data_IF_227895352754
#
_entry.id   IF_227895352754
#
_cell.length_a   1.000
_cell.length_b   1.000
_cell.length_c   1.000
_cell.angle_alpha   90.00
_cell.angle_beta   90.00
_cell.angle_gamma   90.00
#
_symmetry.space_group_name_H-M   'P 1'
#
loop_
_entity.id
_entity.type
_entity.pdbx_description
1 polymer ?
#
# COMPACT_ATOMS: atom_id res chain seq x y z
N UNK A 1 1.00 5.53 34.41
CA UNK A 1 1.53 5.61 33.57
C UNK A 1 1.63 4.49 32.63
N UNK A 2 1.51 4.79 31.43
CA UNK A 2 0.42 3.33 30.51
C UNK A 2 1.89 2.76 29.81
N UNK A 3 1.48 1.57 30.11
CA UNK A 3 2.81 0.86 28.91
C UNK A 3 2.48 1.07 28.10
N UNK A 4 4.06 1.00 27.50
CA UNK A 4 4.87 1.12 26.76
C UNK A 4 3.97 0.92 25.24
N UNK A 5 3.47 -0.10 25.38
CA UNK A 5 2.71 -1.29 23.83
C UNK A 5 1.87 0.29 23.45
N UNK A 6 0.53 0.78 24.48
CA UNK A 6 -0.16 1.50 24.25
C UNK A 6 0.40 2.31 23.80
N UNK A 7 1.29 2.91 23.74
CA UNK A 7 1.84 4.31 23.22
C UNK A 7 2.01 4.56 22.32
N UNK A 8 2.52 3.36 21.19
CA UNK A 8 3.12 3.04 19.99
C UNK A 8 1.78 2.68 19.36
N UNK A 9 0.74 2.18 19.48
CA UNK A 9 -1.14 2.05 19.09
C UNK A 9 -1.92 3.11 19.30
N UNK A 10 -1.12 3.95 19.78
CA UNK A 10 -2.02 5.81 20.27
C UNK A 10 -2.41 6.35 19.25
N UNK A 11 -3.26 6.92 18.54
CA UNK A 11 -3.30 7.84 17.83
C UNK A 11 -3.12 8.77 17.79
N UNK A 12 -2.78 9.64 18.98
CA UNK A 12 -2.65 11.08 19.68
C UNK A 12 -0.88 11.25 19.94
N UNK A 13 -0.02 9.82 19.53
CA UNK A 13 1.57 9.57 19.63
C UNK A 13 2.19 9.26 18.55
N UNK A 14 1.55 9.37 17.63
CA UNK A 14 2.54 8.94 15.87
C UNK A 14 3.22 9.81 15.78
N UNK A 15 3.35 11.23 15.73
CA UNK A 15 4.30 11.96 15.22
C UNK A 15 5.40 12.14 16.23
N UNK A 16 5.06 11.11 17.41
CA UNK A 16 6.47 11.18 18.72
C UNK A 16 7.57 9.81 18.35
N UNK A 17 8.44 9.47 19.04
CA UNK A 17 9.21 8.76 18.84
C UNK A 17 9.11 7.77 19.42
N UNK A 18 9.68 6.60 18.14
CA UNK A 18 8.95 5.61 18.26
C UNK A 18 9.90 4.32 19.62
N UNK A 19 8.88 3.72 20.35
CA UNK A 19 9.23 3.79 21.90
C UNK A 19 10.14 1.71 21.44
N UNK A 20 8.90 1.08 20.79
CA UNK A 20 9.82 -0.42 20.53
C UNK A 20 9.23 -0.90 19.09
N UNK A 21 10.93 -1.28 18.61
CA UNK A 21 10.84 -2.26 17.49
C UNK A 21 11.20 -3.32 17.04
N UNK A 22 10.97 -4.03 18.36
CA UNK A 22 11.19 -5.43 17.84
C UNK A 22 10.54 -6.17 16.51
N UNK A 23 11.11 -6.95 15.75
CA UNK A 23 10.20 -7.87 15.29
C UNK A 23 8.82 -8.40 15.19
N UNK A 24 8.98 -8.70 16.79
CA UNK A 24 7.75 -9.70 17.43
C UNK A 24 6.61 -8.55 18.17
N UNK A 25 7.02 -6.98 18.33
CA UNK A 25 6.21 -5.97 18.29
C UNK A 25 5.59 -5.87 17.33
N UNK A 26 6.31 -5.05 16.21
CA UNK A 26 5.73 -4.94 14.46
C UNK A 26 4.85 -5.96 14.64
N UNK A 27 5.27 -7.30 14.67
CA UNK A 27 3.60 -8.32 14.39
C UNK A 27 2.82 -7.84 15.03
N UNK A 28 2.59 -7.66 16.70
CA UNK A 28 1.61 -7.68 17.11
C UNK A 28 0.74 -6.35 16.80
N UNK A 29 1.61 -5.03 16.46
CA UNK A 29 1.01 -3.90 16.09
C UNK A 29 -0.05 -4.32 14.60
N UNK A 30 0.96 -4.45 13.86
CA UNK A 30 0.61 -5.17 12.57
C UNK A 30 -0.84 -5.50 12.66
N UNK A 31 -1.56 -6.48 13.80
CA UNK A 31 -2.39 -7.53 13.89
C UNK A 31 -3.54 -6.79 14.61
N UNK A 32 -2.37 -5.47 15.40
CA UNK A 32 -3.97 -4.71 16.02
C UNK A 32 -4.69 -3.90 14.93
N UNK A 33 -3.67 -3.24 14.34
CA UNK A 33 -4.47 -2.10 12.92
C UNK A 33 -5.56 -3.03 12.70
N UNK A 34 -4.94 -4.37 11.64
CA UNK A 34 -5.23 -4.85 10.28
C UNK A 34 -6.77 -5.34 11.15
N UNK A 35 -6.79 -6.16 12.42
CA UNK A 35 -7.70 -6.02 13.52
C UNK A 35 -9.01 -5.73 13.56
N UNK A 36 -8.61 -3.90 13.36
CA UNK A 36 -9.32 -2.48 13.43
C UNK A 36 -9.85 -2.23 12.08
N UNK A 37 -9.03 -2.34 10.71
CA UNK A 37 -9.18 -2.12 9.97
C UNK A 37 -10.34 -3.26 9.17
N UNK A 38 -10.28 -4.65 9.51
CA UNK A 38 -11.08 -5.43 9.35
C UNK A 38 -12.94 -5.09 9.52
N UNK A 39 -12.48 -4.82 10.91
CA UNK A 39 -13.54 -4.48 11.66
C UNK A 39 -14.67 -3.26 11.40
N UNK A 40 -13.84 -2.30 10.93
CA UNK A 40 -14.29 -1.03 10.35
C UNK A 40 -15.08 -1.49 8.71
N UNK A 41 -14.02 -2.41 8.21
CA UNK A 41 -14.64 -2.61 6.97
C UNK A 41 -15.70 -3.49 6.63
N UNK A 42 -16.22 -4.55 7.55
CA UNK A 42 -17.33 -5.33 7.86
C UNK A 42 -18.34 -4.40 7.71
N UNK A 43 -18.32 -3.79 8.98
CA UNK A 43 -19.18 -2.69 9.53
C UNK A 43 -19.59 -1.99 8.91
N UNK A 44 -18.95 -1.12 8.24
CA UNK A 44 -19.22 0.10 7.00
C UNK A 44 -19.27 -0.77 5.89
N UNK A 45 -19.29 -1.68 5.28
CA UNK A 45 -20.27 -2.33 3.90
C UNK A 45 -21.45 -2.87 4.45
N UNK A 46 -21.74 -3.32 5.43
CA UNK A 46 -22.87 -3.62 5.90
C UNK A 46 -23.62 -2.19 6.13
N UNK A 47 -23.15 -1.24 6.69
CA UNK A 47 -23.68 0.13 6.68
C UNK A 47 -24.18 0.78 5.36
N UNK A 48 -23.02 0.63 4.20
CA UNK A 48 -23.05 1.25 3.25
C UNK A 48 -24.03 0.84 2.15
N UNK A 49 -24.20 -0.48 2.29
CA UNK A 49 -25.71 -1.63 1.42
C UNK A 49 -26.57 -1.12 1.87
N UNK A 50 -26.86 -0.74 2.94
CA UNK A 50 -28.05 -0.19 3.53
C UNK A 50 -28.36 1.33 3.18
N UNK A 51 -27.87 2.07 3.21
CA UNK A 51 -27.64 3.27 3.21
C UNK A 51 -27.48 4.16 1.68
N UNK A 52 -26.95 3.47 0.75
CA UNK A 52 -26.99 3.48 -0.69
C UNK A 52 -27.58 2.12 -1.49
N UNK A 53 -28.79 2.77 -2.58
CA UNK A 53 -29.56 1.62 -2.99
C UNK A 53 -28.55 1.55 -3.80
N UNK A 54 -28.42 0.27 -4.40
CA UNK A 54 -27.64 -0.86 -5.60
C UNK A 54 -26.55 -0.50 -5.14
N UNK A 55 -25.93 -0.29 -4.30
CA UNK A 55 -24.71 -0.22 -3.58
C UNK A 55 -23.98 -1.50 -4.51
N UNK A 56 -22.73 -1.51 -5.36
CA UNK A 56 -21.75 -2.75 -5.82
C UNK A 56 -20.71 -2.86 -5.09
N UNK A 57 -20.15 -3.41 -4.22
CA UNK A 57 -18.90 -3.15 -3.74
C UNK A 57 -17.52 -3.47 -5.12
N UNK A 58 -16.67 -2.54 -5.28
CA UNK A 58 -15.74 -2.51 -6.30
C UNK A 58 -15.42 -3.98 -6.46
N UNK A 59 -15.24 -4.50 -7.69
CA UNK A 59 -14.63 -5.18 -7.96
C UNK A 59 -13.63 -5.10 -9.08
N UNK A 60 -12.58 -5.71 -9.36
CA UNK A 60 -11.03 -5.55 -10.56
C UNK A 60 -10.69 -7.10 -10.47
N UNK A 61 -10.65 -7.17 -11.42
CA UNK A 61 -9.49 -8.12 -12.02
C UNK A 61 -8.41 -8.59 -11.41
N UNK A 62 -7.48 -9.18 -10.62
CA UNK A 62 -6.31 -9.36 -9.61
C UNK A 62 -5.59 -10.68 -9.56
N UNK A 63 -4.41 -10.48 -9.78
CA UNK A 63 -3.52 -11.57 -10.08
C UNK A 63 -2.36 -11.68 -8.54
N UNK A 64 -2.22 -12.65 -8.51
CA UNK A 64 -1.04 -12.67 -7.19
C UNK A 64 -0.13 -12.22 -7.52
N UNK A 65 0.29 -11.75 -8.91
CA UNK A 65 1.27 -10.86 -8.80
C UNK A 65 0.96 -9.23 -8.20
N UNK A 66 0.10 -8.91 -8.95
CA UNK A 66 -0.38 -7.39 -8.52
C UNK A 66 -0.53 -7.28 -6.91
N UNK A 67 -1.07 -8.26 -6.69
CA UNK A 67 -0.86 -8.35 -4.79
C UNK A 67 0.15 -8.22 -4.27
N UNK A 68 0.75 -9.09 -4.53
CA UNK A 68 2.80 -8.81 -4.25
C UNK A 68 3.08 -7.92 -4.28
N UNK A 69 3.04 -7.21 -5.83
CA UNK A 69 3.70 -5.93 -6.05
C UNK A 69 3.04 -4.84 -5.53
N UNK A 70 1.67 -4.54 -5.70
CA UNK A 70 1.21 -3.44 -4.78
C UNK A 70 1.85 -3.17 -3.62
N UNK A 71 1.83 -4.17 -2.29
CA UNK A 71 2.85 -3.62 -1.26
C UNK A 71 4.27 -3.09 -1.53
N UNK A 72 5.38 -2.86 -2.33
CA UNK A 72 6.26 -2.32 -2.81
C UNK A 72 6.03 -1.10 -3.42
N UNK A 73 4.86 -1.31 -4.03
CA UNK A 73 4.86 0.19 -4.92
C UNK A 73 4.00 1.07 -3.65
N UNK A 74 2.74 1.09 -3.21
CA UNK A 74 2.19 1.57 -2.27
C UNK A 74 2.92 2.06 -0.94
N UNK A 75 3.85 0.60 -0.39
CA UNK A 75 4.38 1.65 1.12
C UNK A 75 5.73 2.40 0.36
N UNK A 76 6.55 2.22 -0.59
CA UNK A 76 7.14 3.24 -1.06
C UNK A 76 6.96 4.10 -1.54
N UNK A 77 5.79 4.70 -2.69
CA UNK A 77 5.12 5.81 -2.88
C UNK A 77 4.68 6.54 -1.87
N UNK A 78 4.11 5.99 -1.01
CA UNK A 78 3.18 6.76 -0.28
C UNK A 78 4.05 7.37 1.26
N UNK A 79 5.01 6.30 1.93
CA UNK A 79 5.57 6.05 2.51
C UNK A 79 6.97 6.23 2.96
N UNK A 80 8.09 5.39 2.02
CA UNK A 80 9.00 5.65 2.43
C UNK A 80 9.51 6.73 1.16
N UNK A 81 9.46 7.40 0.15
CA UNK A 81 9.88 8.86 0.08
C UNK A 81 9.68 9.80 0.32
N UNK A 82 8.53 9.79 1.04
CA UNK A 82 8.07 10.80 1.93
C UNK A 82 8.82 10.73 3.54
N UNK A 83 9.51 9.51 3.78
CA UNK A 83 10.38 9.33 4.81
C UNK A 83 11.73 9.84 4.62
N UNK A 84 12.23 9.36 3.35
CA UNK A 84 13.23 9.80 3.13
C UNK A 84 14.19 10.76 1.96
N UNK A 85 12.60 11.81 1.83
CA UNK A 85 13.24 12.99 1.35
C UNK A 85 12.38 14.37 2.25
N UNK A 86 11.18 14.23 2.86
CA UNK A 86 11.07 15.28 3.80
C UNK A 86 11.35 14.84 5.10
N UNK A 87 11.83 13.34 5.74
CA UNK A 87 12.06 13.24 7.05
C UNK A 87 11.50 13.01 7.79
N UNK A 88 10.31 13.98 7.70
CA UNK A 88 9.09 14.47 8.73
C UNK A 88 8.45 13.47 9.36
N UNK A 89 7.67 12.66 10.70
CA UNK A 89 6.54 12.35 10.69
C UNK A 89 5.39 12.96 9.93
N UNK A 90 5.04 14.25 9.96
CA UNK A 90 3.89 14.96 9.44
C UNK A 90 3.69 14.52 7.87
N UNK A 91 4.89 14.31 7.19
CA UNK A 91 5.13 14.10 5.55
C UNK A 91 4.65 12.92 5.15
N UNK A 92 5.18 12.18 6.25
CA UNK A 92 4.37 10.32 5.73
C UNK A 92 3.46 10.66 6.49
N UNK A 93 2.79 10.78 7.28
CA UNK A 93 1.25 10.89 7.73
C UNK A 93 0.16 11.75 6.30
N UNK A 94 0.45 12.53 6.23
CA UNK A 94 0.08 12.95 5.06
C UNK A 94 0.17 12.46 4.23
N UNK A 95 1.11 11.92 3.47
CA UNK A 95 1.10 11.01 1.96
C UNK A 95 0.39 9.77 1.93
N UNK A 96 0.54 9.45 3.13
CA UNK A 96 -0.17 8.09 4.04
C UNK A 96 -1.77 8.43 3.99
N UNK A 97 -2.57 9.33 4.37
CA UNK A 97 -4.37 9.72 4.21
C UNK A 97 -4.11 10.05 2.27
N UNK A 98 -3.44 10.55 1.81
CA UNK A 98 -3.42 10.48 0.41
C UNK A 98 -3.85 9.10 -0.63
N UNK A 99 -3.17 8.26 0.12
CA UNK A 99 -3.25 6.64 0.44
C UNK A 99 -4.49 6.51 0.44
N UNK A 100 -4.72 6.74 1.80
CA UNK A 100 -6.04 6.00 2.17
C UNK A 100 -7.35 6.47 1.58
N UNK A 101 -7.18 8.01 1.16
CA UNK A 101 -8.55 8.79 0.16
C UNK A 101 -8.08 7.64 -1.27
N UNK A 102 -7.39 7.39 -2.07
CA UNK A 102 -7.14 6.82 -3.05
C UNK A 102 -8.06 5.76 -2.94
N UNK A 103 -8.69 5.22 -2.27
CA UNK A 103 -8.83 3.65 -2.09
C UNK A 103 -10.29 3.98 -2.17
N UNK A 104 -10.67 5.07 -2.11
CA UNK A 104 -12.51 5.54 -2.36
C UNK A 104 -12.51 4.94 -4.04
N UNK A 105 -11.31 5.35 -4.97
CA UNK A 105 -11.42 5.35 -6.07
C UNK A 105 -10.82 4.11 -6.67
N UNK A 106 -10.77 2.98 -6.23
CA UNK A 106 -10.83 1.29 -6.44
C UNK A 106 -11.50 0.89 -7.54
N UNK A 107 -12.30 1.50 -8.33
CA UNK A 107 -13.08 1.23 -9.31
C UNK A 107 -12.93 1.63 -10.37
N UNK A 108 -13.65 1.22 -11.91
CA UNK A 108 -13.54 1.62 -13.15
C UNK A 108 -14.76 3.02 -13.09
N UNK A 109 -16.00 2.82 -12.50
CA UNK A 109 -16.34 3.50 -12.85
C UNK A 109 -16.90 4.11 -11.92
N UNK A 110 -16.93 5.99 -12.15
CA UNK A 110 -17.06 6.61 -10.91
C UNK A 110 -18.58 7.01 -11.07
N UNK A 111 -19.03 5.99 -9.67
CA UNK A 111 -20.62 6.57 -9.69
C UNK A 111 -20.69 6.14 -8.15
N UNK A 112 -21.55 6.91 -6.98
CA UNK A 112 -21.33 7.03 -5.62
C UNK A 112 -21.86 5.07 -5.35
N UNK A 113 -22.38 4.48 -5.97
CA UNK A 113 -23.14 3.51 -5.64
C UNK A 113 -21.59 2.36 -6.27
N UNK A 114 -20.81 2.42 -7.01
CA UNK A 114 -19.71 2.24 -6.78
C UNK A 114 -18.51 1.98 -6.40
N UNK A 115 -18.11 3.36 -4.99
CA UNK A 115 -17.03 3.66 -4.65
C UNK A 115 -16.55 2.37 -3.65
N UNK A 116 -15.32 2.70 -3.60
CA UNK A 116 -14.61 1.87 -2.53
C UNK A 116 -14.76 2.44 -1.41
N UNK A 117 -15.66 2.58 -0.72
CA UNK A 117 -16.01 3.31 0.60
C UNK A 117 -15.66 2.28 1.74
N UNK A 118 -15.71 1.24 1.99
CA UNK A 118 -15.50 0.10 2.28
C UNK A 118 -13.41 -0.02 2.97
N UNK A 119 -13.27 0.11 1.42
CA UNK A 119 -11.59 -0.08 1.54
C UNK A 119 -10.92 1.50 1.74
N UNK A 120 -11.59 2.63 1.43
CA UNK A 120 -11.18 3.83 2.04
C UNK A 120 -11.45 3.42 3.72
N UNK A 121 -12.04 3.03 4.17
CA UNK A 121 -12.13 3.23 5.46
C UNK A 121 -11.18 2.07 6.47
N UNK A 122 -11.19 0.78 5.68
CA UNK A 122 -9.91 -0.34 6.10
C UNK A 122 -8.97 0.41 6.30
N UNK A 123 -8.54 1.38 4.60
CA UNK A 123 -7.31 1.81 4.32
C UNK A 123 -6.82 2.55 5.53
N UNK A 124 -7.69 3.41 6.34
CA UNK A 124 -7.48 4.26 7.86
C UNK A 124 -6.68 3.86 8.65
N UNK A 125 -6.90 2.39 9.63
CA UNK A 125 -6.12 2.06 10.50
C UNK A 125 -4.99 1.49 9.74
N UNK A 126 -4.95 0.77 8.62
CA UNK A 126 -3.80 0.39 8.15
C UNK A 126 -2.68 1.45 7.48
N UNK A 127 -3.26 2.66 7.56
CA UNK A 127 -1.98 3.26 7.28
C UNK A 127 -1.39 3.92 8.54
N UNK A 128 -1.72 3.50 9.43
CA UNK A 128 -1.15 3.97 10.51
C UNK A 128 -0.03 2.75 10.73
N UNK A 129 -0.03 1.45 10.56
CA UNK A 129 0.73 0.45 10.73
C UNK A 129 1.67 1.07 9.90
N UNK A 130 1.32 1.25 8.78
CA UNK A 130 2.65 1.40 7.88
C UNK A 130 3.38 2.95 8.02
N UNK A 131 2.87 4.22 8.89
CA UNK A 131 3.53 5.64 9.41
C UNK A 131 4.47 4.99 10.20
N UNK A 132 3.74 4.18 11.27
CA UNK A 132 4.94 3.50 12.49
C UNK A 132 6.29 2.93 12.14
N UNK A 133 5.82 2.04 11.48
CA UNK A 133 6.78 1.27 11.03
C UNK A 133 7.92 1.97 10.08
N UNK A 134 7.64 3.07 9.46
CA UNK A 134 8.72 3.56 8.53
C UNK A 134 9.38 4.47 9.44
N UNK A 135 8.71 5.27 10.42
CA UNK A 135 9.14 6.20 11.48
C UNK A 135 10.34 4.91 12.71
N UNK A 136 9.76 4.00 12.34
CA UNK A 136 10.80 2.99 13.35
C UNK A 136 12.18 2.74 12.83
N UNK A 137 12.20 3.21 11.74
CA UNK A 137 13.32 2.80 10.16
C UNK A 137 13.22 1.86 10.03
N UNK A 138 12.28 0.85 9.98
CA UNK A 138 11.85 -0.66 9.40
C UNK A 138 10.61 -0.59 8.12
N UNK A 139 10.95 0.12 7.63
CA UNK A 139 10.43 0.28 6.29
C UNK A 139 10.12 -1.02 5.23
N UNK A 140 11.24 -1.39 5.66
CA UNK A 140 11.11 -2.84 5.00
C UNK A 140 10.07 -3.87 5.37
N UNK A 141 9.96 -3.82 6.29
CA UNK A 141 9.14 -4.78 6.89
C UNK A 141 7.59 -4.51 6.57
N UNK A 142 7.12 -2.89 6.70
CA UNK A 142 6.13 -2.54 6.43
C UNK A 142 5.53 -3.45 4.51
N UNK A 143 7.00 -3.29 3.66
CA UNK A 143 6.63 -3.49 2.22
C UNK A 143 6.08 -5.01 2.45
N UNK A 144 7.47 -6.14 2.89
CA UNK A 144 6.84 -7.25 3.05
C UNK A 144 5.74 -7.54 3.51
N UNK A 145 5.46 -7.13 4.85
CA UNK A 145 3.93 -7.04 5.62
C UNK A 145 3.05 -6.92 4.32
N UNK A 146 2.97 -5.98 4.08
CA UNK A 146 1.79 -5.55 2.93
C UNK A 146 1.86 -6.94 1.80
N UNK A 147 2.68 -6.65 1.24
CA UNK A 147 2.75 -7.87 0.04
C UNK A 147 2.17 -8.95 0.09
N UNK A 148 2.32 -9.86 1.56
CA UNK A 148 2.03 -10.76 2.77
C UNK A 148 0.55 -10.86 2.64
N UNK A 149 -0.04 -9.70 3.38
CA UNK A 149 -1.27 -9.39 3.58
C UNK A 149 -2.45 -9.46 2.69
N UNK A 150 -1.98 -8.26 1.75
CA UNK A 150 -3.04 -8.69 0.12
C UNK A 150 -2.88 -9.82 -0.24
N UNK A 151 -1.96 -10.63 -0.24
CA UNK A 151 -2.02 -12.16 -1.19
C UNK A 151 -2.72 -12.69 -0.27
N UNK A 152 -2.70 -12.63 1.38
CA UNK A 152 -3.50 -13.95 1.76
C UNK A 152 -4.76 -13.29 2.59
N UNK A 153 -5.11 -12.28 1.87
CA UNK A 153 -6.46 -11.55 1.43
C UNK A 153 -7.15 -12.31 0.40
N UNK A 154 -6.69 -11.87 -1.23
CA UNK A 154 -6.84 -12.04 -1.88
C UNK A 154 -6.96 -13.83 -1.90
N UNK A 155 -5.84 -14.67 -1.27
CA UNK A 155 -6.20 -15.70 -1.05
C UNK A 155 -7.08 -16.60 -0.67
N UNK A 156 -7.64 -15.91 0.85
CA UNK A 156 -8.81 -16.41 1.18
C UNK A 156 -10.42 -15.96 0.91
N UNK A 157 -10.00 -15.14 -0.24
CA UNK A 157 -11.55 -15.20 -0.89
C UNK A 157 -11.44 -15.95 -2.20
N UNK A 158 -10.14 -16.59 -2.82
CA UNK A 158 -10.17 -17.22 -3.55
C UNK A 158 -10.71 -18.50 -2.95
N UNK A 159 -10.65 -19.02 -1.69
CA UNK A 159 -10.78 -20.32 -0.95
C UNK A 159 -11.96 -20.60 -0.83
N UNK A 160 -12.84 -18.72 -0.59
CA UNK A 160 -14.33 -19.18 0.09
C UNK A 160 -15.08 -18.94 -1.30
N UNK A 161 -14.17 -19.06 -2.75
CA UNK A 161 -15.01 -18.69 -3.98
C UNK A 161 -15.81 -17.51 -4.34
N UNK A 162 -15.06 -16.50 -3.41
CA UNK A 162 -15.29 -15.22 -3.62
C UNK A 162 -15.17 -14.60 -4.84
N UNK A 163 -13.55 -14.80 -5.23
CA UNK A 163 -13.14 -14.65 -6.42
C UNK A 163 -12.45 -15.69 -7.08
N UNK A 164 -12.16 -15.60 -8.30
CA UNK A 164 -11.39 -17.08 -8.78
C UNK A 164 -10.09 -16.20 -9.25
N UNK A 165 -9.21 -16.61 -8.77
CA UNK A 165 -7.88 -16.65 -8.85
C UNK A 165 -6.81 -17.02 -9.51
N UNK A 166 -6.02 -16.13 -10.64
CA UNK A 166 -5.10 -16.49 -11.22
C UNK A 166 -3.72 -15.96 -10.75
N UNK A 167 -2.72 -16.96 -10.84
CA UNK A 167 -1.10 -16.43 -10.63
C UNK A 167 -0.63 -15.27 -11.47
N UNK A 168 -1.09 -14.88 -12.75
CA UNK A 168 -1.03 -13.68 -13.42
C UNK A 168 -2.47 -13.55 -14.39
N UNK A 169 -2.45 -12.32 -14.60
CA UNK A 169 -3.28 -11.64 -15.10
C UNK A 169 -3.56 -12.52 -16.38
N UNK A 170 -4.90 -12.35 -17.72
CA UNK A 170 -5.32 -12.93 -19.07
C UNK A 170 -4.84 -11.98 -19.37
N UNK A 171 -4.59 -12.30 -20.71
CA UNK A 171 -4.37 -11.42 -21.97
C UNK A 171 -3.70 -9.87 -21.32
N UNK A 172 -4.33 -8.66 -21.63
CA UNK A 172 -3.83 -7.35 -21.30
C UNK A 172 -3.33 -7.57 -19.95
N UNK A 173 -3.88 -7.90 -18.81
CA UNK A 173 -3.37 -8.16 -17.68
C UNK A 173 -2.10 -8.64 -17.30
N UNK A 174 -2.05 -9.58 -18.05
CA UNK A 174 -0.42 -10.27 -18.50
C UNK A 174 1.09 -8.73 -18.42
N UNK A 175 0.22 -8.15 -19.36
CA UNK A 175 1.17 -7.09 -19.74
C UNK A 175 1.47 -6.08 -18.55
N UNK A 176 -0.20 -5.78 -17.43
CA UNK A 176 -0.07 -5.26 -16.57
C UNK A 176 1.09 -5.99 -15.64
N UNK A 177 0.37 -7.02 -14.80
CA UNK A 177 1.36 -7.49 -13.89
C UNK A 177 3.00 -7.58 -14.37
N UNK A 178 3.35 -7.36 -15.59
CA UNK A 178 5.09 -7.53 -15.44
C UNK A 178 5.63 -5.96 -15.13
N UNK A 179 4.88 -5.07 -15.93
CA UNK A 179 4.69 -3.46 -15.54
C UNK A 179 4.78 -3.21 -14.17
N UNK A 180 4.38 -3.70 -13.54
CA UNK A 180 3.95 -3.62 -12.26
C UNK A 180 4.54 -4.10 -11.43
N UNK A 181 5.51 -5.75 -11.62
CA UNK A 181 7.02 -6.04 -11.07
C UNK A 181 7.99 -4.97 -11.36
N UNK A 182 7.98 -4.26 -12.47
CA UNK A 182 8.81 -3.69 -13.38
C UNK A 182 8.95 -2.28 -12.21
N UNK A 183 7.75 -1.36 -12.13
CA UNK A 183 7.54 -0.54 -10.82
C UNK A 183 8.04 -0.90 -9.63
N UNK A 184 7.99 -1.87 -9.16
CA UNK A 184 7.88 -2.48 -7.49
C UNK A 184 9.63 -2.30 -7.50
N UNK A 185 10.24 -3.13 -8.86
CA UNK A 185 11.80 -2.93 -8.76
C UNK A 185 12.57 -1.83 -9.17
N UNK A 186 12.24 -0.60 -9.87
CA UNK A 186 12.58 0.49 -9.67
C UNK A 186 12.42 1.29 -8.45
N UNK A 187 11.49 0.98 -7.50
CA UNK A 187 10.91 2.02 -6.32
C UNK A 187 11.58 1.35 -5.40
N UNK A 188 11.77 -0.02 -5.47
CA UNK A 188 12.70 -1.12 -4.66
C UNK A 188 14.20 0.00 -4.57
N UNK A 189 14.81 -0.41 -6.17
CA UNK A 189 15.80 0.05 -6.29
C UNK A 189 16.08 2.27 -5.93
N UNK A 190 15.12 2.85 -6.12
CA UNK A 190 15.14 4.17 -5.58
C UNK A 190 15.20 4.23 -4.04
N UNK A 191 14.40 3.25 -3.21
CA UNK A 191 14.37 3.81 -2.11
C UNK A 191 15.58 2.89 -1.13
N UNK A 192 16.34 1.78 -2.10
CA UNK A 192 17.61 0.96 -1.67
C UNK A 192 18.62 2.03 -1.76
N UNK A 193 18.83 2.86 -2.53
CA UNK A 193 19.83 4.04 -3.39
C UNK A 193 19.56 5.07 -2.19
N UNK A 194 18.71 5.69 -2.19
CA UNK A 194 18.12 6.62 -0.73
C UNK A 194 18.83 6.08 0.37
N UNK A 195 18.45 4.91 1.14
CA UNK A 195 18.83 4.16 2.11
C UNK A 195 20.76 3.95 2.18
N UNK A 196 21.12 3.92 1.30
CA UNK A 196 22.15 3.95 0.91
C UNK A 196 23.55 4.99 0.60
N UNK A 197 22.58 6.35 0.44
CA UNK A 197 23.26 7.31 0.48
C UNK A 197 24.74 7.69 0.52
N UNK A 198 24.90 7.39 2.24
CA UNK A 198 26.30 7.64 2.42
C UNK A 198 27.08 6.85 2.55
N UNK A 199 26.85 5.47 1.32
CA UNK A 199 27.92 4.09 1.27
C UNK A 199 28.89 4.39 -0.11
N UNK A 200 27.40 5.04 -0.86
CA UNK A 200 27.86 4.73 -2.57
C UNK A 200 28.93 6.20 -2.57
N UNK A 201 29.27 5.96 -3.80
CA UNK A 201 30.18 7.29 -4.79
C UNK A 201 29.12 8.22 -4.94
N UNK A 202 28.92 9.30 -5.08
CA UNK A 202 27.97 10.53 -5.36
C UNK A 202 27.74 9.83 -7.14
N UNK A 203 28.91 10.17 -7.89
CA UNK A 203 28.88 9.96 -8.85
C UNK A 203 27.91 8.01 -9.32
N UNK A 204 28.06 7.20 -8.66
CA UNK A 204 27.74 6.22 -9.14
C UNK A 204 25.77 6.17 -8.71
N UNK A 205 25.58 7.05 -7.06
CA UNK A 205 24.32 7.50 -6.48
C UNK A 205 23.77 7.97 -7.56
N UNK A 206 24.17 9.31 -8.17
CA UNK A 206 23.30 9.69 -8.90
C UNK A 206 22.96 9.08 -10.31
N UNK A 207 23.68 8.11 -10.80
CA UNK A 207 23.66 7.43 -11.75
C UNK A 207 22.65 6.61 -11.78
N UNK A 208 22.38 5.73 -10.39
CA UNK A 208 21.14 4.82 -9.96
C UNK A 208 20.23 5.13 -10.23
N UNK A 209 20.06 6.40 -9.31
CA UNK A 209 18.92 6.96 -9.00
C UNK A 209 17.94 7.46 -10.30
N UNK A 210 18.76 7.96 -11.07
CA UNK A 210 18.00 8.63 -12.31
C UNK A 210 17.56 7.44 -13.43
N UNK A 211 18.34 6.47 -13.32
CA UNK A 211 18.08 5.35 -14.50
C UNK A 211 17.01 4.44 -13.59
N UNK A 212 16.82 4.37 -12.29
CA UNK A 212 15.36 3.36 -11.85
C UNK A 212 14.46 4.79 -11.85
N UNK A 213 14.76 5.66 -11.47
CA UNK A 213 13.36 7.20 -11.75
C UNK A 213 12.92 6.88 -13.05
N UNK A 214 13.56 6.97 -14.32
CA UNK A 214 13.39 6.68 -15.65
C UNK A 214 12.90 5.67 -15.54
N UNK A 215 13.09 4.40 -15.20
CA UNK A 215 12.65 2.84 -15.52
C UNK A 215 11.00 3.39 -14.79
N UNK A 216 10.94 4.13 -13.67
CA UNK A 216 9.53 4.08 -13.15
C UNK A 216 8.66 4.64 -13.68
N UNK A 217 8.92 6.11 -14.30
CA UNK A 217 8.26 6.65 -14.93
C UNK A 217 7.61 6.13 -16.25
N UNK A 218 9.09 5.43 -16.88
CA UNK A 218 8.27 4.50 -18.33
C UNK A 218 7.13 3.86 -18.29
N UNK A 219 7.49 2.83 -16.88
CA UNK A 219 6.60 1.78 -16.41
C UNK A 219 5.27 2.52 -16.63
N UNK A 220 5.30 3.58 -15.60
CA UNK A 220 4.11 4.32 -15.08
C UNK A 220 3.19 4.67 -16.95
N UNK A 221 3.78 5.51 -17.36
CA UNK A 221 3.09 5.64 -18.60
C UNK A 221 2.65 4.42 -19.44
N UNK A 222 3.18 3.54 -19.69
CA UNK A 222 2.80 2.24 -20.28
C UNK A 222 2.01 1.65 -19.71
N UNK A 223 1.93 1.54 -17.93
CA UNK A 223 0.42 1.05 -17.61
C UNK A 223 -0.45 1.90 -18.17
N UNK A 224 -0.52 3.38 -17.55
CA UNK A 224 -1.67 4.26 -18.07
C UNK A 224 -2.13 4.28 -19.61
N UNK A 225 -1.08 3.67 -20.11
CA UNK A 225 -1.75 4.07 -21.62
C UNK A 225 -2.46 2.36 -21.61
N UNK A 226 -2.03 1.48 -21.13
CA UNK A 226 -2.85 -0.03 -21.01
C UNK A 226 -4.07 0.35 -20.56
N UNK A 227 -4.06 1.11 -19.81
CA UNK A 227 -5.54 0.94 -19.04
C UNK A 227 -6.47 1.90 -19.67
N UNK A 228 -5.78 2.76 -20.79
CA UNK A 228 -6.66 4.21 -21.10
C UNK A 228 -7.14 3.29 -22.48
N UNK A 229 -6.47 2.30 -23.11
CA UNK A 229 -6.77 1.69 -24.11
C UNK A 229 -7.67 0.35 -23.79
N UNK A 230 -7.87 -0.04 -22.00
CA UNK A 230 -8.95 -1.41 -22.16
C UNK A 230 -10.25 -0.28 -21.95
N UNK A 231 -10.10 0.97 -21.72
CA UNK A 231 -11.21 1.32 -21.63
C UNK A 231 -12.11 2.24 -22.79
N UNK A 232 -11.48 2.03 -23.87
CA UNK A 232 -11.92 2.50 -25.40
C UNK A 232 -12.08 1.68 -25.86
#
# INVERSE_FOLDING_TARGET
MYPKQIYDMNPRSWTKKFQKNSISYLIQMAAFYHAISITIMYASSFGISHIISDYEAPSFPISVVMMVTSGPIEEILFFGLAYYVAGTPQAILFTGAIWSVAHIFSTHVFQINTLGYASFLFAIPHMFFSVRTWLSGKGWFAILFHSVWNTAFLLSYCYLGIKECSVVGTANYLTVDFLAVGLAASLISIIWTLHNKSKIPKTVYTKILIFSITVFLLFEVLINFIYIKMLL
#
